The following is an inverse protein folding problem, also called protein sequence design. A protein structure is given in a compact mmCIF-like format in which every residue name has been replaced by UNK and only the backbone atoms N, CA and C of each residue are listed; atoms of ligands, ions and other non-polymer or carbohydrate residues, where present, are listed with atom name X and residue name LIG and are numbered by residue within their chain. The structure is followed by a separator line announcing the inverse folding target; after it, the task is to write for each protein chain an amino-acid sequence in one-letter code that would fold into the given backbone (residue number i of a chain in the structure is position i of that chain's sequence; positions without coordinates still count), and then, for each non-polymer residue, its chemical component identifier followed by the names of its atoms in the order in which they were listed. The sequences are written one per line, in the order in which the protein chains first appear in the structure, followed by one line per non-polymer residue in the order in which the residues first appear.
data_IF_199882712284
#
_entry.id   IF_199882712284
#
_cell.length_a   1.000
_cell.length_b   1.000
_cell.length_c   1.000
_cell.angle_alpha   90.00
_cell.angle_beta   90.00
_cell.angle_gamma   90.00
#
_symmetry.space_group_name_H-M   'P 1'
#
loop_
_entity.id
_entity.type
_entity.pdbx_description
1 polymer ?
#
# COMPACT_ATOMS: atom_id res chain seq x y z
N UNK A 1 -5.00 -14.15 27.67
CA UNK A 1 -4.68 -14.25 29.57
C UNK A 1 -3.02 -12.96 29.22
N UNK A 2 -3.14 -12.35 30.47
CA UNK A 2 -2.38 -11.67 31.21
C UNK A 2 -0.81 -12.53 31.77
N UNK A 3 -0.60 -13.16 30.73
CA UNK A 3 0.31 -14.38 31.28
C UNK A 3 2.07 -13.90 30.80
N UNK A 4 2.69 -13.57 30.76
CA UNK A 4 4.10 -12.73 30.18
C UNK A 4 5.10 -14.35 30.42
N UNK A 5 4.65 -15.42 31.01
CA UNK A 5 5.61 -16.24 31.04
C UNK A 5 5.11 -17.27 29.95
N UNK A 6 6.23 -17.99 29.13
CA UNK A 6 6.02 -19.35 27.99
C UNK A 6 7.57 -20.14 28.01
N UNK A 7 7.16 -21.30 27.17
CA UNK A 7 8.12 -22.40 26.92
C UNK A 7 8.20 -22.40 25.67
N UNK A 8 8.78 -22.41 24.69
CA UNK A 8 8.93 -23.39 23.71
C UNK A 8 8.77 -24.82 23.62
N UNK A 9 7.87 -25.11 22.89
CA UNK A 9 7.48 -26.46 22.27
C UNK A 9 8.02 -27.03 21.63
N UNK A 10 8.55 -28.26 22.46
CA UNK A 10 9.56 -29.01 21.35
C UNK A 10 9.05 -29.81 20.12
N UNK A 11 10.13 -29.77 19.17
CA UNK A 11 9.99 -29.84 17.83
C UNK A 11 9.08 -29.23 16.90
N UNK A 12 8.20 -28.01 17.41
CA UNK A 12 7.50 -27.29 16.75
C UNK A 12 8.01 -25.61 16.88
N UNK A 13 7.75 -24.34 15.94
CA UNK A 13 8.20 -23.23 16.18
C UNK A 13 6.94 -22.23 17.20
N UNK A 14 6.58 -23.13 17.91
CA UNK A 14 5.58 -22.36 18.79
C UNK A 14 5.83 -22.20 20.14
N UNK A 15 5.18 -20.88 20.88
CA UNK A 15 5.57 -21.23 22.46
C UNK A 15 4.18 -21.08 22.82
N UNK A 16 4.29 -21.73 24.02
CA UNK A 16 3.11 -22.29 25.18
C UNK A 16 3.09 -21.26 26.09
N UNK A 17 1.98 -20.79 26.13
CA UNK A 17 1.82 -19.97 27.74
C UNK A 17 1.56 -20.56 28.96
N UNK A 18 2.03 -20.58 30.16
CA UNK A 18 2.21 -21.21 30.68
C UNK A 18 1.04 -21.19 31.74
N UNK A 19 0.20 -20.28 31.65
CA UNK A 19 -0.65 -20.14 32.44
C UNK A 19 -2.14 -20.69 32.08
N UNK A 20 -2.51 -20.40 30.53
CA UNK A 20 -3.33 -21.25 29.71
C UNK A 20 -3.09 -22.32 28.97
N UNK A 21 -2.05 -22.53 28.71
CA UNK A 21 -1.65 -23.41 27.53
C UNK A 21 -1.92 -23.10 25.66
N UNK A 22 -2.43 -22.09 25.50
CA UNK A 22 -2.09 -21.11 24.50
C UNK A 22 -1.19 -21.53 23.77
N UNK A 23 -1.03 -21.86 22.23
CA UNK A 23 0.21 -21.84 21.49
C UNK A 23 0.02 -20.94 20.70
N UNK A 24 1.01 -20.35 20.67
CA UNK A 24 1.44 -19.33 19.40
C UNK A 24 2.82 -19.12 18.72
N UNK A 25 2.66 -19.01 16.92
CA UNK A 25 3.86 -18.84 16.72
C UNK A 25 4.51 -18.02 16.68
N UNK A 26 6.05 -17.59 16.45
CA UNK A 26 6.54 -15.87 16.18
C UNK A 26 6.11 -15.30 14.84
N UNK A 27 5.51 -15.97 14.03
CA UNK A 27 4.73 -15.85 12.75
C UNK A 27 3.16 -15.54 13.22
N UNK A 28 2.67 -15.50 14.35
CA UNK A 28 1.25 -15.55 14.26
C UNK A 28 0.81 -13.82 14.89
N UNK A 29 -0.14 -13.47 13.66
CA UNK A 29 -0.52 -12.17 13.57
C UNK A 29 -0.26 -11.54 12.64
N UNK A 30 0.92 -11.76 12.04
CA UNK A 30 1.92 -10.63 11.03
C UNK A 30 1.54 -11.46 9.83
N UNK A 31 2.61 -10.45 8.86
CA UNK A 31 2.53 -11.11 7.31
C UNK A 31 2.62 -11.93 7.05
N UNK A 32 3.38 -12.76 8.02
CA UNK A 32 4.09 -14.08 7.67
C UNK A 32 3.46 -15.20 8.52
N UNK A 33 1.91 -14.61 8.70
CA UNK A 33 1.10 -15.30 9.48
C UNK A 33 1.08 -17.08 8.74
N UNK A 34 1.10 -18.53 9.24
CA UNK A 34 1.25 -19.74 8.66
C UNK A 34 1.33 -19.65 6.83
N UNK A 35 2.93 -19.13 7.09
CA UNK A 35 4.11 -19.62 6.17
C UNK A 35 4.73 -20.86 6.08
N UNK A 36 4.22 -21.24 4.86
CA UNK A 36 5.44 -22.81 4.84
C UNK A 36 7.17 -22.24 4.21
N UNK A 37 7.09 -21.09 3.98
CA UNK A 37 8.35 -20.91 3.41
C UNK A 37 9.10 -20.52 4.61
N UNK A 38 10.71 -20.71 4.50
CA UNK A 38 11.62 -19.87 5.37
C UNK A 38 11.44 -18.37 6.07
N UNK A 39 11.50 -17.69 6.82
CA UNK A 39 11.65 -16.64 7.30
C UNK A 39 12.68 -15.53 6.75
N UNK A 40 13.88 -16.09 5.83
CA UNK A 40 15.01 -16.07 5.31
C UNK A 40 14.37 -15.46 3.87
N UNK A 41 13.69 -16.01 3.23
CA UNK A 41 12.87 -16.27 1.91
C UNK A 41 12.25 -14.40 2.23
N UNK A 42 11.50 -14.65 3.47
CA UNK A 42 10.10 -13.76 3.19
C UNK A 42 11.17 -11.77 3.70
N UNK A 43 12.41 -11.86 4.28
CA UNK A 43 13.11 -10.99 4.30
C UNK A 43 13.97 -10.44 3.14
N UNK A 44 14.36 -11.40 2.24
CA UNK A 44 14.72 -11.37 1.08
C UNK A 44 13.79 -10.96 -0.01
N UNK A 45 12.41 -11.06 0.22
CA UNK A 45 11.64 -10.99 -0.68
C UNK A 45 11.09 -9.08 -0.13
N UNK A 46 11.34 -8.90 1.25
CA UNK A 46 11.09 -7.22 1.59
C UNK A 46 11.79 -6.29 1.15
N UNK A 47 12.93 -6.94 1.23
CA UNK A 47 14.62 -6.37 1.27
C UNK A 47 14.08 -6.06 -0.49
N UNK A 48 14.06 -6.48 -1.56
CA UNK A 48 13.99 -6.70 -2.91
C UNK A 48 12.85 -5.80 -3.85
N UNK A 49 11.53 -6.11 -2.81
CA UNK A 49 10.49 -5.00 -3.18
C UNK A 49 10.34 -3.24 -2.42
N UNK A 50 12.05 -3.61 -1.33
CA UNK A 50 12.16 -1.65 -1.25
C UNK A 50 13.30 -1.11 -1.75
N UNK A 51 13.97 -2.17 -2.29
CA UNK A 51 15.17 -1.60 -3.16
C UNK A 51 15.29 -1.17 -4.57
N UNK A 52 13.98 -1.70 -4.93
CA UNK A 52 13.96 -1.92 -6.86
C UNK A 52 12.61 -0.99 -7.17
N UNK A 53 13.11 0.05 -7.18
CA UNK A 53 12.53 1.49 -7.79
C UNK A 53 11.32 1.05 -8.88
N UNK A 54 11.76 0.08 -10.19
CA UNK A 54 10.93 -0.87 -11.15
C UNK A 54 10.00 -2.01 -9.87
N UNK A 55 10.02 -1.98 -9.15
CA UNK A 55 9.70 -3.54 -8.66
C UNK A 55 9.61 -4.70 -9.13
N UNK A 56 9.53 -5.89 -8.14
CA UNK A 56 9.42 -7.25 -8.43
C UNK A 56 8.33 -8.06 -9.01
N UNK A 57 8.90 -8.75 -10.54
CA UNK A 57 7.47 -9.49 -10.65
C UNK A 57 7.68 -11.00 -9.44
N UNK A 58 6.76 -11.96 -9.69
CA UNK A 58 6.38 -12.68 -9.11
C UNK A 58 7.81 -13.59 -10.05
N UNK A 59 7.85 -13.91 -11.13
CA UNK A 59 8.48 -14.89 -12.20
C UNK A 59 10.53 -14.28 -11.24
N UNK A 60 10.63 -13.38 -11.75
CA UNK A 60 11.69 -13.07 -11.33
C UNK A 60 12.25 -12.97 -9.53
N UNK A 61 10.73 -12.72 -8.86
CA UNK A 61 11.47 -12.99 -7.41
C UNK A 61 11.09 -14.85 -7.22
N UNK A 62 10.39 -15.53 -7.83
CA UNK A 62 10.78 -16.82 -8.06
C UNK A 62 12.06 -17.45 -8.22
N UNK A 63 12.81 -16.95 -8.94
CA UNK A 63 13.85 -17.57 -9.61
C UNK A 63 14.72 -16.81 -8.85
N UNK A 64 14.73 -15.55 -7.80
CA UNK A 64 16.28 -15.06 -7.46
C UNK A 64 15.97 -16.04 -6.25
N UNK A 65 15.10 -16.45 -5.47
CA UNK A 65 14.68 -16.72 -3.96
C UNK A 65 14.86 -18.30 -4.47
N UNK A 66 14.42 -19.02 -5.52
CA UNK A 66 14.19 -20.36 -6.10
C UNK A 66 13.64 -20.68 -5.42
N UNK A 67 12.15 -20.41 -5.18
CA UNK A 67 10.53 -20.67 -5.03
C UNK A 67 9.82 -20.92 -5.76
N UNK A 68 8.64 -21.35 -5.72
CA UNK A 68 7.54 -21.97 -7.05
C UNK A 68 6.95 -20.75 -7.14
N UNK A 69 6.24 -20.41 -8.45
CA UNK A 69 5.89 -19.43 -9.09
C UNK A 69 4.68 -18.73 -7.95
N UNK A 70 4.03 -19.77 -7.68
CA UNK A 70 2.44 -19.87 -6.56
C UNK A 70 3.33 -19.08 -5.17
N UNK A 71 3.71 -19.15 -4.86
CA UNK A 71 4.80 -18.71 -3.39
C UNK A 71 5.67 -17.26 -3.29
N UNK A 72 5.96 -17.27 -4.62
CA UNK A 72 6.56 -15.99 -4.71
C UNK A 72 5.45 -15.00 -4.75
N UNK A 73 4.26 -15.08 -5.97
CA UNK A 73 3.43 -14.43 -6.07
C UNK A 73 2.17 -14.17 -4.85
N UNK A 74 2.21 -14.95 -4.35
CA UNK A 74 1.07 -15.08 -2.92
C UNK A 74 1.90 -14.14 -1.86
N UNK A 75 3.45 -14.50 -1.94
CA UNK A 75 4.30 -13.70 -0.84
C UNK A 75 4.10 -12.37 -1.45
N UNK A 76 4.36 -12.25 -2.61
CA UNK A 76 4.09 -10.05 -3.50
C UNK A 76 3.13 -9.74 -3.34
N UNK A 77 1.46 -10.53 -3.12
CA UNK A 77 0.89 -9.94 -2.40
C UNK A 77 0.80 -9.50 -0.96
N UNK A 78 0.93 -10.52 -0.04
CA UNK A 78 1.33 -10.58 1.57
C UNK A 78 1.50 -8.76 1.50
N UNK A 79 2.99 -8.60 0.80
CA UNK A 79 3.70 -7.72 1.03
C UNK A 79 3.02 -6.48 0.85
N UNK A 80 2.80 -6.78 -0.15
CA UNK A 80 1.65 -5.45 -0.94
C UNK A 80 0.41 -5.40 0.17
N UNK A 81 -0.31 -6.21 0.40
CA UNK A 81 -1.44 -5.71 1.62
C UNK A 81 -0.80 -5.22 2.48
N UNK A 82 0.15 -5.59 3.11
CA UNK A 82 0.72 -4.87 4.22
C UNK A 82 1.57 -3.57 4.44
N UNK A 83 1.93 -3.48 3.04
CA UNK A 83 1.92 -1.41 2.90
C UNK A 83 1.17 -0.89 2.90
N UNK A 84 0.05 -1.41 2.20
CA UNK A 84 -1.22 -0.73 2.25
C UNK A 84 -1.89 -0.65 3.63
N UNK A 85 -1.70 -1.47 4.10
CA UNK A 85 -2.51 -1.53 5.54
C UNK A 85 -1.79 -0.57 6.37
N UNK A 86 -0.34 -0.74 6.03
CA UNK A 86 0.52 0.26 7.06
C UNK A 86 0.02 1.48 6.21
N UNK A 87 -0.03 2.10 5.43
CA UNK A 87 -0.05 3.56 4.59
C UNK A 87 -1.56 3.84 5.22
N UNK A 88 -2.68 3.38 6.12
CA UNK A 88 -3.70 3.68 5.96
C UNK A 88 -3.49 4.16 7.94
N UNK A 89 -2.49 4.09 8.43
CA UNK A 89 -2.03 4.68 9.40
C UNK A 89 -1.94 5.94 10.13
N UNK A 90 -1.79 6.36 8.58
CA UNK A 90 -1.41 8.10 8.77
C UNK A 90 -1.94 8.67 7.89
N UNK A 91 -1.85 10.04 8.30
CA UNK A 91 -2.53 11.11 7.17
C UNK A 91 -1.14 11.73 6.66
N UNK A 92 -1.64 12.24 5.30
CA UNK A 92 -0.45 12.90 4.72
C UNK A 92 -0.16 14.50 5.34
N UNK A 93 0.71 15.26 5.18
CA UNK A 93 0.70 16.57 5.72
C UNK A 93 1.49 17.33 5.07
N UNK A 94 1.56 18.82 4.99
CA UNK A 94 2.38 19.60 4.54
C UNK A 94 2.19 19.74 3.33
N UNK A 95 3.14 19.30 2.58
CA UNK A 95 2.74 19.37 0.56
C UNK A 95 2.16 18.52 0.29
N UNK A 96 1.21 18.04 -0.28
CA UNK A 96 0.49 17.18 -0.99
C UNK A 96 -0.05 16.77 -2.58
N UNK A 97 0.67 16.55 -3.26
CA UNK A 97 0.44 15.85 -4.92
C UNK A 97 -0.44 15.17 -4.93
N UNK A 98 -1.76 15.72 -5.29
CA UNK A 98 -2.76 14.66 -5.59
C UNK A 98 -3.03 14.43 -7.55
N UNK A 99 -3.04 13.43 -7.94
CA UNK A 99 -3.10 12.56 -9.01
C UNK A 99 -4.25 11.96 -9.27
N UNK A 100 -5.14 11.10 -10.39
CA UNK A 100 -5.59 10.51 -10.69
C UNK A 100 -4.83 9.45 -11.91
N UNK A 101 -5.14 8.20 -11.99
CA UNK A 101 -4.61 7.13 -12.15
C UNK A 101 -5.79 5.98 -12.96
N UNK A 102 -5.01 5.43 -14.13
CA UNK A 102 -6.23 3.78 -14.48
C UNK A 102 -5.50 2.80 -14.88
N UNK A 103 -5.58 1.46 -13.70
CA UNK A 103 -5.37 0.81 -13.93
C UNK A 103 -6.01 -0.52 -14.99
N UNK A 104 -5.22 -1.35 -15.79
CA UNK A 104 -5.60 -2.20 -16.25
C UNK A 104 -4.96 -2.60 -17.43
N UNK A 105 -5.59 -3.74 -18.72
CA UNK A 105 -4.84 -4.01 -19.29
C UNK A 105 -5.08 -3.20 -20.43
N UNK A 106 -4.78 -2.84 -21.56
CA UNK A 106 -5.07 -2.74 -22.65
C UNK A 106 -6.75 -3.40 -23.25
N UNK A 107 -7.56 -2.16 -23.67
CA UNK A 107 -8.70 -2.76 -24.13
C UNK A 107 -8.84 -2.65 -25.77
N UNK A 108 -9.29 -3.39 -26.74
CA UNK A 108 -9.65 -2.92 -28.04
C UNK A 108 -10.91 -2.23 -28.14
N UNK A 109 -10.80 -0.88 -28.71
CA UNK A 109 -11.99 -0.20 -28.85
C UNK A 109 -13.31 0.57 -27.70
N UNK A 110 -11.26 0.23 -26.36
CA UNK A 110 -12.48 1.12 -24.92
C UNK A 110 -11.77 2.02 -25.33
N UNK A 111 -12.56 3.21 -24.53
CA UNK A 111 -12.41 4.79 -24.91
C UNK A 111 -11.44 5.49 -23.72
N UNK A 112 -10.75 6.15 -23.95
CA UNK A 112 -9.52 6.28 -23.37
C UNK A 112 -9.73 7.49 -21.98
N UNK A 113 -9.02 7.59 -21.17
CA UNK A 113 -9.38 8.43 -20.29
C UNK A 113 -10.28 8.80 -19.10
N UNK A 114 -10.80 9.48 -18.44
CA UNK A 114 -11.25 9.38 -17.98
C UNK A 114 -13.12 8.47 -17.66
N UNK A 115 -13.48 8.17 -19.03
CA UNK A 115 -14.43 7.60 -19.86
C UNK A 115 -14.27 5.49 -19.90
N UNK A 116 -12.63 5.26 -19.55
CA UNK A 116 -12.47 4.26 -19.54
C UNK A 116 -13.20 2.81 -18.76
N UNK A 117 -13.12 2.01 -18.69
CA UNK A 117 -13.71 0.72 -17.87
C UNK A 117 -12.61 -0.06 -16.60
N UNK A 118 -11.46 0.63 -17.24
CA UNK A 118 -9.97 0.96 -15.99
C UNK A 118 -10.70 1.26 -14.80
N UNK A 119 -9.91 0.26 -13.93
CA UNK A 119 -9.89 0.61 -12.32
C UNK A 119 -9.21 1.94 -12.79
N UNK A 120 -10.32 3.00 -11.56
CA UNK A 120 -9.33 4.41 -11.43
C UNK A 120 -9.18 4.27 -10.23
N UNK A 121 -7.90 4.78 -10.10
CA UNK A 121 -6.93 5.24 -8.53
C UNK A 121 -6.43 6.67 -8.64
N UNK A 122 -6.68 7.29 -7.52
CA UNK A 122 -6.36 8.21 -6.59
C UNK A 122 -5.29 8.27 -6.42
N UNK A 123 -4.05 8.61 -6.38
CA UNK A 123 -2.50 8.90 -6.03
C UNK A 123 -2.25 10.08 -4.83
N UNK A 124 -2.13 9.74 -3.81
CA UNK A 124 -1.46 11.43 -3.20
C UNK A 124 -0.32 11.07 -2.61
N UNK A 125 0.55 12.11 -2.87
CA UNK A 125 1.87 11.75 -2.78
C UNK A 125 2.57 13.39 -1.86
N UNK A 126 3.04 13.12 -0.15
CA UNK A 126 3.45 14.00 0.23
C UNK A 126 4.55 14.76 -0.27
N UNK A 127 5.30 15.36 0.34
CA UNK A 127 6.31 16.37 -0.36
C UNK A 127 6.98 17.13 0.46
N UNK A 128 8.56 17.09 0.45
CA UNK A 128 9.08 18.48 0.94
C UNK A 128 8.96 19.10 0.33
N UNK A 129 9.18 20.41 0.85
CA UNK A 129 9.75 21.68 -0.09
C UNK A 129 10.13 21.47 -1.24
N UNK A 130 11.20 20.80 -1.26
CA UNK A 130 12.36 20.85 -2.36
C UNK A 130 12.07 19.60 -3.30
N UNK A 131 10.42 18.72 -3.12
CA UNK A 131 9.86 18.24 -3.89
C UNK A 131 10.55 16.68 -3.81
N UNK A 132 11.21 16.33 -2.57
CA UNK A 132 11.11 15.00 -2.21
C UNK A 132 10.39 14.63 -1.58
N UNK A 133 9.66 13.09 -2.37
CA UNK A 133 8.74 12.54 -1.80
C UNK A 133 8.99 11.71 -0.64
N UNK A 134 7.95 11.74 0.11
CA UNK A 134 7.60 11.35 2.04
C UNK A 134 7.01 10.22 2.04
N UNK A 135 5.91 10.26 1.99
CA UNK A 135 4.90 9.38 1.99
C UNK A 135 3.91 9.04 0.56
N UNK A 136 3.65 8.40 0.00
CA UNK A 136 2.06 7.74 -0.55
C UNK A 136 0.84 7.41 -0.37
N UNK A 137 -0.01 7.52 -0.60
CA UNK A 137 -1.59 6.93 -0.54
C UNK A 137 -1.97 6.61 -1.76
N UNK A 138 -2.33 5.32 -2.10
CA UNK A 138 -3.40 4.91 -3.28
C UNK A 138 -4.46 4.37 -2.82
N UNK A 139 -5.70 4.94 -3.49
CA UNK A 139 -7.13 4.38 -3.21
C UNK A 139 -8.27 4.56 -4.81
N UNK A 140 -8.51 2.95 -5.00
CA UNK A 140 -9.38 2.53 -6.07
C UNK A 140 -10.06 3.52 -5.53
N UNK A 141 -11.05 4.07 -6.89
CA UNK A 141 -11.82 4.71 -6.77
C UNK A 141 -12.91 4.18 -7.74
N UNK A 142 -14.22 4.54 -7.98
CA UNK A 142 -15.51 3.83 -8.94
C UNK A 142 -15.58 5.34 -9.92
N UNK A 143 -15.52 6.66 -9.92
CA UNK A 143 -14.97 7.86 -10.60
C UNK A 143 -14.44 8.85 -9.61
N UNK A 144 -13.70 9.67 -10.35
CA UNK A 144 -13.16 11.03 -9.96
C UNK A 144 -14.02 12.52 -9.94
N UNK A 145 -15.01 11.92 -9.11
CA UNK A 145 -16.00 13.10 -8.96
C UNK A 145 -15.74 14.14 -7.59
N UNK A 146 -15.83 15.44 -7.51
CA UNK A 146 -15.34 16.07 -6.37
C UNK A 146 -16.05 15.03 -5.33
N UNK A 147 -17.27 14.58 -4.99
CA UNK A 147 -17.96 13.89 -3.28
C UNK A 147 -16.80 13.26 -3.30
N UNK A 148 -16.34 11.97 -4.06
CA UNK A 148 -15.20 10.96 -4.24
C UNK A 148 -13.87 11.49 -3.94
N UNK A 149 -13.35 12.35 -4.62
CA UNK A 149 -12.13 13.28 -4.39
C UNK A 149 -12.49 13.98 -2.89
N UNK A 150 -13.29 14.42 -2.74
CA UNK A 150 -13.36 15.00 -0.78
C UNK A 150 -13.23 13.64 0.33
N UNK A 151 -14.22 12.48 -0.22
CA UNK A 151 -13.73 11.72 0.79
C UNK A 151 -12.43 11.03 0.75
N UNK A 152 -12.06 11.10 -0.20
CA UNK A 152 -10.36 10.17 -0.24
C UNK A 152 -9.57 11.44 0.67
N UNK A 153 -9.60 12.93 0.37
CA UNK A 153 -8.73 13.84 1.19
C UNK A 153 -9.08 13.52 2.47
N UNK A 154 -10.46 13.40 2.91
CA UNK A 154 -10.71 13.29 4.64
C UNK A 154 -10.04 12.18 5.08
N UNK A 155 -9.79 11.10 4.50
CA UNK A 155 -9.31 9.68 4.71
C UNK A 155 -7.64 10.06 5.10
N UNK A 156 -6.85 10.62 3.48
CA UNK A 156 -6.01 10.34 2.96
C UNK A 156 -4.96 11.38 3.76
N UNK A 157 -5.66 12.48 4.12
CA UNK A 157 -4.89 13.80 3.94
C UNK A 157 -5.14 14.37 4.89
N UNK A 158 -3.98 15.29 6.06
CA UNK A 158 -4.47 16.11 7.16
C UNK A 158 -5.01 17.14 7.03
N UNK A 159 -5.99 17.79 8.10
CA UNK A 159 -6.59 18.76 7.74
C UNK A 159 -5.38 20.08 7.84
N UNK A 160 -5.37 21.32 7.13
CA UNK A 160 -4.29 22.74 6.55
C UNK A 160 -3.65 22.02 5.80
N UNK A 161 -3.62 20.07 5.13
CA UNK A 161 -2.31 20.31 4.02
C UNK A 161 -2.18 21.14 2.78
N UNK A 162 -1.56 21.68 2.48
CA UNK A 162 -1.41 22.07 0.75
C UNK A 162 -1.91 21.07 -0.23
N UNK A 163 -2.27 21.14 -1.12
CA UNK A 163 -2.94 19.97 -2.18
C UNK A 163 -2.45 20.87 -3.56
N UNK A 164 -1.41 19.95 -4.40
CA UNK A 164 -1.06 20.93 -5.42
C UNK A 164 -1.70 19.10 -6.44
N UNK A 165 -2.62 20.06 -7.19
CA UNK A 165 -3.47 18.68 -8.33
C UNK A 165 -3.25 19.76 -10.03
N UNK A 166 -3.55 18.56 -10.71
CA UNK A 166 -4.00 19.19 -12.16
C UNK A 166 -4.80 20.44 -11.74
N UNK A 167 -5.25 21.01 -13.10
CA UNK A 167 -5.85 22.01 -13.45
C UNK A 167 -7.61 21.28 -13.55
N UNK A 168 -7.98 20.08 -13.28
CA UNK A 168 -8.91 19.37 -13.46
C UNK A 168 -10.50 20.13 -12.32
N UNK A 169 -11.76 19.90 -13.03
CA UNK A 169 -12.90 20.25 -12.66
C UNK A 169 -13.19 20.35 -10.71
N UNK A 170 -12.72 18.53 -10.90
CA UNK A 170 -13.29 17.70 -9.69
C UNK A 170 -12.91 18.15 -8.44
N UNK A 171 -11.00 18.86 -8.77
CA UNK A 171 -10.06 18.98 -7.78
C UNK A 171 -10.60 20.34 -7.07
N UNK A 172 -11.29 21.22 -7.76
CA UNK A 172 -11.47 22.75 -7.36
C UNK A 172 -12.47 23.13 -6.26
N UNK A 173 -13.35 21.80 -6.41
CA UNK A 173 -14.32 22.15 -4.86
C UNK A 173 -13.90 21.28 -3.53
N UNK A 174 -13.20 20.90 -3.55
CA UNK A 174 -12.11 20.03 -2.25
C UNK A 174 -12.51 21.00 -0.88
N UNK A 175 -12.60 20.52 -0.18
CA UNK A 175 -12.81 21.76 1.48
C UNK A 175 -12.21 21.40 2.59
N UNK A 176 -11.39 22.32 3.39
CA UNK A 176 -10.41 21.48 4.34
C UNK A 176 -9.04 21.53 4.23
N UNK A 177 -8.52 21.91 3.23
CA UNK A 177 -7.44 22.11 2.11
C UNK A 177 -6.78 23.40 1.84
N UNK A 178 -5.90 24.08 1.69
CA UNK A 178 -5.14 25.07 0.68
C UNK A 178 -5.20 24.22 -0.62
N UNK A 179 -5.80 24.43 -1.58
CA UNK A 179 -5.42 24.01 -2.88
C UNK A 179 -5.07 25.11 -4.02
N UNK A 180 -3.81 24.63 -4.84
CA UNK A 180 -2.45 25.21 -5.59
C UNK A 180 -2.94 23.94 -6.89
N UNK A 181 -3.74 24.71 -7.59
CA UNK A 181 -3.95 24.43 -9.66
C UNK A 181 -2.98 24.42 -10.16
N UNK A 182 -2.15 23.18 -10.21
CA UNK A 182 -0.81 24.00 -11.46
C UNK A 182 -1.49 23.86 -12.90
N UNK A 183 -1.49 24.64 -13.60
CA UNK A 183 -1.16 24.21 -15.41
C UNK A 183 0.05 23.86 -15.40
N UNK A 184 -0.17 22.56 -16.06
CA UNK A 184 0.67 22.36 -16.81
C UNK A 184 0.45 22.78 -18.34
N UNK A 185 1.37 23.51 -18.94
CA UNK A 185 1.41 23.81 -20.93
C UNK A 185 1.87 22.73 -21.20
#
# INVERSE_FOLDING_TARGET
CGCTEYYPVRGRNTFQCRACRHQISVTAGTVMHRTHLPLTAWFWAIYLCATDKRGISAVQLSRTLNICYESAWYLLHRIRRAMAQRDENYALSGIVEMDDGYVGGATHNGKRGRGTDKAKIVVALSKTENGTALFTRMQVVEDVTSKTLQQVVGKAVAPGAKIECDGYRSYKNLSGVELDAKKYE
#
